data_IF_984246616047
#
_entry.id   IF_984246616047
#
_cell.length_a   1.000
_cell.length_b   1.000
_cell.length_c   1.000
_cell.angle_alpha   90.00
_cell.angle_beta   90.00
_cell.angle_gamma   90.00
#
_symmetry.space_group_name_H-M   'P 1'
#
loop_
_entity.id
_entity.type
_entity.pdbx_description
1 polymer ?
#
# COMPACT_ATOMS: atom_id res chain seq x y z
N UNK A 1 -2.02 -11.40 -1.31
CA UNK A 1 -2.09 -11.64 -2.43
C UNK A 1 -0.97 -12.93 -3.24
N UNK A 2 -1.34 -13.41 -4.00
CA UNK A 2 -0.56 -14.66 -4.42
C UNK A 2 0.05 -14.88 -5.90
N UNK A 3 0.36 -14.77 -6.65
CA UNK A 3 1.06 -15.24 -7.90
C UNK A 3 0.36 -17.02 -7.99
N UNK A 4 -0.19 -17.16 -9.02
CA UNK A 4 -0.33 -18.68 -9.49
C UNK A 4 0.22 -18.79 -10.80
N UNK A 5 1.54 -19.68 -10.63
CA UNK A 5 1.85 -19.87 -12.42
C UNK A 5 1.03 -21.38 -12.72
N UNK A 6 0.19 -21.43 -13.16
CA UNK A 6 -0.99 -22.06 -13.65
C UNK A 6 -1.36 -21.63 -14.99
N UNK A 7 -1.31 -22.24 -16.49
CA UNK A 7 -2.03 -21.44 -17.36
C UNK A 7 -3.74 -21.60 -17.63
N UNK A 8 -4.28 -21.04 -17.02
CA UNK A 8 -6.04 -21.00 -16.90
C UNK A 8 -6.51 -19.78 -17.98
N UNK A 9 -7.68 -20.19 -18.01
CA UNK A 9 -8.65 -18.86 -18.73
C UNK A 9 -9.27 -18.34 -17.57
N UNK A 10 -9.93 -17.31 -17.82
CA UNK A 10 -10.10 -16.05 -16.79
C UNK A 10 -10.99 -16.96 -15.76
N UNK A 11 -12.28 -17.66 -16.44
CA UNK A 11 -12.93 -18.42 -15.38
C UNK A 11 -12.59 -19.58 -14.94
N UNK A 12 -11.86 -20.17 -14.90
CA UNK A 12 -11.20 -20.97 -14.37
C UNK A 12 -9.71 -20.54 -13.25
N UNK A 13 -9.36 -19.69 -13.98
CA UNK A 13 -8.76 -18.50 -12.74
C UNK A 13 -9.28 -18.48 -11.89
N UNK A 14 -10.55 -17.89 -12.10
CA UNK A 14 -11.68 -17.31 -10.90
C UNK A 14 -11.68 -18.36 -10.08
N UNK A 15 -11.85 -19.86 -10.59
CA UNK A 15 -12.79 -20.60 -10.06
C UNK A 15 -11.38 -21.40 -9.08
N UNK A 16 -10.62 -21.12 -9.44
CA UNK A 16 -9.22 -21.26 -8.88
C UNK A 16 -8.99 -20.75 -7.52
N UNK A 17 -9.03 -19.68 -7.80
CA UNK A 17 -8.67 -18.75 -6.72
C UNK A 17 -9.86 -18.80 -5.46
N UNK A 18 -11.30 -19.04 -5.87
CA UNK A 18 -12.47 -19.06 -4.73
C UNK A 18 -12.10 -20.26 -3.80
N UNK A 19 -12.02 -21.46 -4.75
CA UNK A 19 -11.26 -22.81 -4.06
C UNK A 19 -9.94 -22.87 -3.00
N UNK A 20 -9.10 -22.20 -3.64
CA UNK A 20 -8.23 -21.85 -3.17
C UNK A 20 -7.20 -20.73 -1.79
N UNK A 21 -8.38 -19.96 -2.41
CA UNK A 21 -8.24 -18.62 -1.49
C UNK A 21 -9.38 -17.86 -1.23
N UNK A 22 -9.37 -16.42 -1.33
CA UNK A 22 -10.33 -15.55 -1.49
C UNK A 22 -11.41 -15.17 -2.91
N UNK A 23 -10.35 -14.47 -3.67
CA UNK A 23 -10.68 -14.62 -5.12
C UNK A 23 -9.73 -13.74 -6.26
N UNK A 24 -10.10 -13.76 -7.17
CA UNK A 24 -8.79 -13.22 -8.15
C UNK A 24 -8.89 -11.59 -7.53
N UNK A 25 -7.57 -11.19 -7.70
CA UNK A 25 -6.70 -9.98 -7.14
C UNK A 25 -7.87 -8.87 -7.35
N UNK A 26 -8.27 -7.63 -6.69
CA UNK A 26 -8.64 -6.45 -7.16
C UNK A 26 -7.95 -5.11 -6.91
N UNK A 27 -7.95 -4.29 -7.74
CA UNK A 27 -7.02 -3.40 -7.60
C UNK A 27 -7.07 -1.90 -7.23
N UNK A 28 -8.41 -1.61 -6.28
CA UNK A 28 -8.88 -0.54 -5.96
C UNK A 28 -8.13 1.17 -5.36
N UNK A 29 -6.44 0.82 -5.50
CA UNK A 29 -5.46 1.97 -5.01
C UNK A 29 -4.31 1.25 -5.53
N UNK A 30 -3.92 2.57 -5.73
CA UNK A 30 -2.20 2.94 -6.50
C UNK A 30 -1.09 2.02 -5.14
N UNK A 31 -2.09 1.93 -3.98
CA UNK A 31 -0.62 0.66 -3.08
C UNK A 31 -0.77 -0.54 -3.54
N UNK A 32 -2.35 -0.92 -4.16
CA UNK A 32 -2.55 -2.69 -4.40
C UNK A 32 -1.68 -2.48 -5.54
N UNK A 33 -1.99 -1.74 -6.53
CA UNK A 33 -1.51 -2.04 -7.76
C UNK A 33 0.08 -1.90 -7.77
N UNK A 34 1.08 -1.37 -6.86
CA UNK A 34 2.33 -1.74 -6.67
C UNK A 34 2.69 -3.42 -6.48
N UNK A 35 1.94 -3.71 -5.80
CA UNK A 35 2.11 -5.15 -5.17
C UNK A 35 1.69 -6.15 -6.20
N UNK A 36 0.65 -5.94 -6.75
CA UNK A 36 0.52 -6.46 -8.19
C UNK A 36 1.40 -6.19 -9.25
N UNK A 37 2.40 -5.31 -9.40
CA UNK A 37 3.32 -5.11 -9.87
C UNK A 37 4.38 -6.07 -9.85
N UNK A 38 4.83 -5.81 -8.83
CA UNK A 38 6.02 -6.63 -7.81
C UNK A 38 5.52 -8.34 -8.14
N UNK A 39 4.42 -8.77 -7.86
CA UNK A 39 4.05 -9.79 -8.44
C UNK A 39 3.94 -10.07 -9.46
N UNK A 40 3.69 -10.19 -10.09
CA UNK A 40 3.65 -9.83 -12.22
C UNK A 40 4.67 -10.48 -12.83
N UNK A 41 5.90 -9.34 -11.83
CA UNK A 41 7.25 -9.89 -12.63
C UNK A 41 7.97 -11.19 -12.44
N UNK A 42 6.87 -12.42 -11.84
CA UNK A 42 7.59 -13.73 -11.45
C UNK A 42 6.73 -14.42 -12.05
N UNK A 43 6.06 -14.03 -13.37
CA UNK A 43 5.10 -14.87 -14.34
C UNK A 43 5.52 -14.81 -15.12
N UNK A 44 5.42 -16.34 -15.71
CA UNK A 44 5.77 -17.16 -16.73
C UNK A 44 5.33 -16.69 -17.64
N UNK A 45 3.95 -15.83 -17.81
CA UNK A 45 3.10 -15.73 -18.98
C UNK A 45 3.32 -13.73 -19.20
N UNK A 46 3.07 -13.27 -20.56
CA UNK A 46 3.19 -12.15 -20.91
C UNK A 46 2.11 -10.58 -20.36
N UNK A 47 1.37 -11.54 -20.11
CA UNK A 47 0.26 -11.07 -18.97
C UNK A 47 -0.33 -11.94 -17.41
N UNK A 48 -0.89 -11.35 -16.79
CA UNK A 48 -1.38 -11.72 -15.59
C UNK A 48 -2.99 -11.50 -15.14
N UNK A 49 -3.72 -12.39 -15.23
CA UNK A 49 -5.57 -12.12 -14.73
C UNK A 49 -5.59 -11.47 -13.53
N UNK A 50 -6.72 -10.58 -13.32
CA UNK A 50 -6.54 -9.83 -12.65
C UNK A 50 -8.30 -9.72 -12.17
N UNK A 51 -8.93 -9.43 -11.39
CA UNK A 51 -10.58 -9.88 -10.79
C UNK A 51 -11.37 -8.84 -11.64
N UNK A 52 -11.10 -8.53 -12.72
CA UNK A 52 -11.63 -7.01 -13.60
C UNK A 52 -12.88 -8.06 -14.64
N UNK A 53 -13.69 -7.47 -14.95
CA UNK A 53 -14.66 -8.51 -15.92
C UNK A 53 -15.10 -6.86 -16.58
N UNK A 54 -15.07 -7.06 -17.88
CA UNK A 54 -16.59 -6.12 -18.38
C UNK A 54 -17.86 -6.43 -18.56
N UNK A 55 -18.51 -5.79 -18.30
CA UNK A 55 -20.30 -6.47 -18.51
C UNK A 55 -21.00 -5.56 -19.03
N UNK A 56 -21.48 -6.30 -20.46
CA UNK A 56 -21.85 -6.12 -21.67
C UNK A 56 -22.97 -5.84 -21.45
N UNK A 57 -23.93 -5.85 -20.51
CA UNK A 57 -25.33 -5.58 -20.41
C UNK A 57 -25.20 -3.91 -19.66
N UNK A 58 -24.25 -3.57 -18.83
CA UNK A 58 -24.20 -2.43 -17.94
C UNK A 58 -22.92 -1.68 -18.63
N UNK A 59 -22.56 -2.08 -19.84
CA UNK A 59 -21.59 -1.57 -20.26
C UNK A 59 -20.24 -0.86 -19.77
N UNK A 60 -19.70 -1.49 -18.67
CA UNK A 60 -18.60 -0.94 -17.65
C UNK A 60 -17.63 -2.47 -17.15
N UNK A 61 -16.56 -1.77 -17.00
CA UNK A 61 -15.56 -2.72 -16.14
C UNK A 61 -15.83 -2.66 -14.82
N UNK A 62 -15.68 -4.07 -13.81
CA UNK A 62 -16.31 -3.92 -12.57
C UNK A 62 -15.04 -5.15 -11.96
N UNK A 63 -14.87 -4.46 -10.34
CA UNK A 63 -14.03 -6.12 -10.12
C UNK A 63 -14.89 -6.85 -9.18
N UNK A 64 -14.37 -8.71 -9.63
CA UNK A 64 -15.97 -9.72 -9.30
C UNK A 64 -15.85 -9.91 -8.28
N UNK A 65 -14.44 -9.38 -7.11
CA UNK A 65 -14.69 -9.09 -5.36
C UNK A 65 -15.79 -8.18 -4.85
N UNK A 66 -16.27 -7.43 -5.79
CA UNK A 66 -16.96 -6.56 -5.22
C UNK A 66 -16.64 -5.58 -4.44
N UNK A 67 -14.72 -5.36 -4.99
CA UNK A 67 -14.50 -3.84 -4.34
C UNK A 67 -14.52 -2.86 -5.27
N UNK A 68 -15.22 -1.07 -4.57
CA UNK A 68 -14.99 -0.03 -5.24
C UNK A 68 -13.49 0.54 -5.33
N UNK A 69 -13.38 0.82 -6.24
CA UNK A 69 -12.72 2.16 -6.40
C UNK A 69 -12.66 2.53 -7.02
N UNK A 70 -12.13 4.00 -7.44
CA UNK A 70 -11.80 4.77 -8.63
C UNK A 70 -10.43 4.74 -9.30
N UNK A 71 -9.31 3.99 -8.43
CA UNK A 71 -7.80 3.58 -9.08
C UNK A 71 -7.95 3.30 -10.53
N UNK A 72 -7.39 3.55 -11.33
CA UNK A 72 -7.45 2.84 -13.33
C UNK A 72 -5.93 3.06 -13.21
N UNK A 73 -5.55 2.10 -14.35
CA UNK A 73 -3.86 1.98 -14.57
C UNK A 73 -4.26 1.38 -15.77
N UNK A 74 -5.01 1.60 -16.64
CA UNK A 74 -4.86 1.19 -18.13
C UNK A 74 -3.71 0.71 -18.58
N UNK A 75 -3.54 0.77 -19.78
CA UNK A 75 -2.46 0.99 -20.85
C UNK A 75 -3.36 2.01 -22.03
N UNK A 76 -2.48 2.90 -22.18
CA UNK A 76 -3.42 3.84 -23.44
C UNK A 76 -3.81 3.32 -25.03
N UNK A 77 -5.31 3.18 -24.53
CA UNK A 77 -6.40 2.59 -25.66
C UNK A 77 -6.38 1.09 -25.38
N UNK A 78 -6.03 0.61 -24.40
CA UNK A 78 -6.43 -1.03 -24.27
C UNK A 78 -7.29 -0.91 -23.08
N UNK A 79 -8.31 -0.05 -23.29
CA UNK A 79 -9.90 -0.35 -22.44
C UNK A 79 -10.54 -0.75 -23.32
N UNK A 80 -10.62 -1.74 -23.96
CA UNK A 80 -11.51 -2.26 -24.83
C UNK A 80 -12.67 -2.83 -24.07
N UNK A 81 -14.03 -2.28 -24.17
CA UNK A 81 -15.39 -2.67 -24.33
C UNK A 81 -15.90 -3.77 -24.70
N UNK A 82 -15.02 -4.66 -24.67
CA UNK A 82 -15.88 -5.89 -25.46
C UNK A 82 -16.10 -7.10 -25.14
N UNK A 83 -17.33 -7.35 -25.66
CA UNK A 83 -18.09 -8.67 -25.01
C UNK A 83 -17.03 -10.23 -24.70
N UNK A 84 -16.99 -10.79 -23.37
CA UNK A 84 -16.32 -12.04 -23.68
C UNK A 84 -14.18 -11.15 -23.17
N UNK A 85 -14.49 -9.74 -22.49
CA UNK A 85 -13.17 -9.51 -22.29
C UNK A 85 -12.65 -9.38 -20.74
N UNK A 86 -11.81 -9.22 -20.49
CA UNK A 86 -11.40 -9.44 -19.00
C UNK A 86 -10.04 -8.74 -18.98
N UNK A 87 -9.65 -7.95 -17.52
CA UNK A 87 -8.68 -7.32 -17.56
C UNK A 87 -7.36 -8.08 -16.76
N UNK A 88 -5.98 -7.82 -17.67
CA UNK A 88 -5.28 -8.73 -17.05
C UNK A 88 -3.95 -7.51 -16.73
N UNK A 89 -2.81 -7.22 -16.12
CA UNK A 89 -1.78 -6.88 -16.05
C UNK A 89 -0.67 -7.35 -16.87
N UNK A 90 0.12 -6.40 -17.37
CA UNK A 90 1.60 -7.09 -17.79
C UNK A 90 2.41 -7.71 -17.34
N UNK A 91 3.06 -8.17 -17.27
CA UNK A 91 4.10 -9.23 -16.70
C UNK A 91 5.62 -7.73 -16.48
N UNK A 92 5.76 -7.72 -18.13
CA UNK A 92 6.72 -7.15 -18.55
C UNK A 92 6.53 -5.44 -18.32
N UNK A 93 7.69 -4.33 -19.23
CA UNK A 93 7.36 -3.33 -18.65
C UNK A 93 6.48 -2.55 -18.89
N UNK A 94 5.68 -1.42 -18.28
CA UNK A 94 4.50 -0.50 -18.19
C UNK A 94 3.87 -1.35 -16.89
N UNK A 95 4.03 -1.99 -16.84
CA UNK A 95 2.58 -3.12 -15.88
C UNK A 95 1.40 -2.52 -15.73
N UNK A 96 0.86 -2.18 -17.01
CA UNK A 96 -0.40 -1.69 -17.12
C UNK A 96 -1.63 -2.43 -17.29
N UNK A 97 -2.81 -2.24 -17.14
CA UNK A 97 -3.85 -3.05 -17.28
C UNK A 97 -3.90 -3.16 -18.97
N UNK A 98 -4.35 -4.24 -19.34
CA UNK A 98 -5.17 -4.62 -20.56
C UNK A 98 -6.19 -5.57 -20.48
N UNK A 99 -7.43 -5.35 -21.68
CA UNK A 99 -8.26 -6.19 -22.08
C UNK A 99 -7.76 -6.79 -23.01
N UNK A 100 -8.24 -8.61 -22.88
CA UNK A 100 -8.01 -9.48 -23.32
C UNK A 100 -9.33 -10.71 -23.41
N UNK A 101 -8.73 -10.72 -24.12
CA UNK A 101 -10.40 -12.49 -24.28
C UNK A 101 -10.15 -13.20 -23.15
N UNK A 102 -11.37 -13.54 -22.62
CA UNK A 102 -11.67 -14.49 -21.38
C UNK A 102 -10.79 -15.56 -21.67
N UNK A 103 -10.89 -16.14 -22.82
CA UNK A 103 -10.45 -17.21 -23.30
C UNK A 103 -8.92 -17.49 -23.23
N UNK A 104 -8.30 -16.34 -23.27
CA UNK A 104 -6.78 -16.25 -22.90
C UNK A 104 -5.86 -17.69 -22.20
N UNK A 105 -5.08 -18.01 -21.86
CA UNK A 105 -4.62 -18.74 -20.93
C UNK A 105 -3.33 -18.27 -20.45
N UNK A 106 -3.72 -17.78 -19.32
CA UNK A 106 -2.48 -17.13 -18.14
C UNK A 106 -2.40 -17.32 -17.14
N UNK A 107 -1.17 -17.28 -16.50
CA UNK A 107 -1.22 -16.82 -15.09
C UNK A 107 -1.60 -16.09 -13.93
N UNK A 108 -2.58 -16.01 -13.23
CA UNK A 108 -3.04 -15.00 -12.79
C UNK A 108 -2.49 -14.76 -11.12
N UNK A 109 -3.42 -13.65 -10.15
CA UNK A 109 -2.62 -13.24 -8.80
C UNK A 109 -4.24 -13.84 -8.04
N UNK A 110 -4.27 -14.87 -6.91
CA UNK A 110 -5.19 -14.48 -5.83
C UNK A 110 -4.95 -13.68 -5.15
N UNK A 111 -6.00 -12.97 -4.22
CA UNK A 111 -6.23 -12.50 -2.85
C UNK A 111 -6.77 -13.55 -1.58
N UNK A 112 -5.27 -13.48 -0.67
CA UNK A 112 -5.85 -14.35 -0.01
C UNK A 112 -6.32 -13.66 1.44
N UNK A 113 -6.84 -12.76 1.83
CA UNK A 113 -8.08 -12.22 2.64
C UNK A 113 -8.59 -10.43 1.81
N UNK A 114 -9.40 -10.01 1.88
CA UNK A 114 -10.13 -8.90 1.56
C UNK A 114 -9.15 -8.24 1.38
N UNK A 115 -9.11 -6.98 0.59
CA UNK A 115 -8.11 -5.86 0.43
C UNK A 115 -8.60 -4.85 1.03
N UNK A 116 -10.30 -4.89 1.79
CA UNK A 116 -10.70 -4.17 2.88
C UNK A 116 -9.66 -4.52 4.17
N UNK A 117 -8.90 -5.84 4.54
CA UNK A 117 -8.49 -6.44 5.59
C UNK A 117 -6.81 -5.91 4.94
N UNK A 118 -6.89 -6.27 4.17
CA UNK A 118 -5.12 -5.64 3.66
C UNK A 118 -5.05 -4.24 3.49
N UNK A 119 -5.81 -3.42 3.48
CA UNK A 119 -6.06 -1.89 3.83
C UNK A 119 -5.79 -1.61 5.56
N UNK A 120 -6.47 -2.38 6.08
CA UNK A 120 -6.68 -1.64 7.21
C UNK A 120 -5.96 -2.92 8.29
N UNK A 121 -5.29 -3.71 7.96
CA UNK A 121 -4.36 -5.20 8.82
C UNK A 121 -2.76 -4.39 8.99
N UNK A 122 -2.64 -3.60 8.12
CA UNK A 122 -1.54 -2.72 8.48
C UNK A 122 0.05 -2.70 7.84
N UNK A 123 -0.05 -3.68 6.77
CA UNK A 123 0.59 -3.86 5.91
C UNK A 123 1.37 -3.06 5.34
N UNK A 124 1.26 -1.67 5.37
CA UNK A 124 1.65 -0.75 5.25
C UNK A 124 3.02 -0.82 5.73
N UNK A 125 4.52 -0.18 4.85
CA UNK A 125 5.57 0.06 5.70
C UNK A 125 5.36 1.09 6.61
N UNK A 126 5.85 0.54 7.67
CA UNK A 126 5.88 1.50 8.98
C UNK A 126 7.44 2.37 8.92
N UNK A 127 7.28 3.85 8.87
CA UNK A 127 8.06 4.58 8.52
C UNK A 127 8.42 5.37 10.06
N UNK A 128 9.31 5.35 10.70
CA UNK A 128 9.88 5.95 11.83
C UNK A 128 10.61 7.19 11.89
N UNK A 129 9.46 7.97 11.88
CA UNK A 129 10.21 9.55 11.84
C UNK A 129 10.54 9.91 13.22
N UNK A 130 12.26 10.16 12.76
CA UNK A 130 12.78 10.37 13.98
C UNK A 130 12.90 11.81 14.02
N UNK A 131 12.57 13.39 14.83
CA UNK A 131 12.45 14.18 15.05
C UNK A 131 13.06 14.99 16.38
N UNK A 132 14.21 15.79 15.81
CA UNK A 132 14.55 17.21 16.99
C UNK A 132 13.50 18.09 16.95
N UNK A 133 13.22 18.48 18.23
CA UNK A 133 12.52 19.64 18.32
C UNK A 133 13.75 20.43 18.73
N UNK A 134 13.48 21.71 17.93
CA UNK A 134 14.46 22.98 18.30
C UNK A 134 13.69 23.77 19.24
N UNK A 135 14.53 24.85 20.30
CA UNK A 135 13.52 25.52 21.22
C UNK A 135 12.41 25.44 21.97
N UNK A 136 12.32 24.41 23.12
CA UNK A 136 11.63 23.69 23.47
C UNK A 136 11.43 23.96 24.86
N UNK A 137 12.44 25.11 25.43
CA UNK A 137 12.14 25.64 26.51
C UNK A 137 11.21 26.23 27.71
N UNK A 138 10.11 26.71 26.29
CA UNK A 138 8.80 26.65 27.18
C UNK A 138 7.64 25.85 26.70
N UNK A 139 7.88 24.55 25.75
CA UNK A 139 7.32 24.07 25.57
C UNK A 139 6.78 22.37 26.29
N UNK A 140 5.82 22.24 27.02
CA UNK A 140 5.49 21.02 27.72
C UNK A 140 4.99 19.88 26.97
N UNK A 141 5.75 19.11 26.57
CA UNK A 141 5.48 17.94 25.83
C UNK A 141 4.32 16.95 26.51
N UNK A 142 4.34 17.17 27.61
CA UNK A 142 2.89 16.61 28.23
C UNK A 142 2.01 16.74 28.48
N UNK A 143 1.54 18.59 27.69
CA UNK A 143 0.40 19.14 27.59
C UNK A 143 -0.02 17.95 25.84
N UNK A 144 -1.35 17.91 26.12
CA UNK A 144 -1.65 17.01 25.16
C UNK A 144 -2.78 18.06 23.92
N UNK A 145 -2.15 19.34 24.31
CA UNK A 145 -2.63 20.57 23.30
C UNK A 145 -1.39 20.77 22.28
N UNK A 146 -0.31 20.68 22.49
CA UNK A 146 1.57 20.40 22.89
C UNK A 146 1.29 19.36 21.49
N UNK A 147 1.18 18.55 22.19
CA UNK A 147 1.21 16.79 21.31
C UNK A 147 0.41 16.67 20.28
N UNK A 148 -0.81 17.65 20.47
CA UNK A 148 -1.82 17.35 19.01
C UNK A 148 -1.81 18.42 17.59
N UNK A 149 -0.79 20.06 18.62
CA UNK A 149 -0.14 20.42 17.62
C UNK A 149 1.18 20.03 16.66
N UNK A 150 1.94 19.75 17.37
CA UNK A 150 2.76 19.07 16.84
C UNK A 150 2.59 18.01 16.01
N UNK A 151 1.73 16.86 16.66
CA UNK A 151 1.38 16.38 15.33
C UNK A 151 0.23 16.18 14.01
N UNK A 152 -0.18 17.13 14.03
CA UNK A 152 -1.41 18.07 13.09
C UNK A 152 -0.07 18.68 12.19
N UNK A 153 1.09 19.26 12.55
CA UNK A 153 2.08 20.00 11.98
C UNK A 153 2.71 18.95 11.11
N UNK A 154 2.97 17.85 11.58
CA UNK A 154 4.01 16.53 11.11
C UNK A 154 2.65 16.10 9.73
N UNK A 155 1.45 15.64 10.07
CA UNK A 155 0.86 15.89 9.48
C UNK A 155 0.55 16.42 7.93
N UNK A 156 0.67 17.82 7.89
CA UNK A 156 0.88 18.56 6.94
C UNK A 156 1.89 18.69 5.91
N UNK A 157 3.16 18.86 7.24
CA UNK A 157 4.11 18.45 6.45
C UNK A 157 4.42 17.22 5.40
N UNK A 158 4.14 15.89 5.97
CA UNK A 158 4.08 15.02 4.81
C UNK A 158 3.12 14.73 3.95
N UNK A 159 1.59 14.98 3.64
CA UNK A 159 1.38 16.13 2.66
C UNK A 159 1.43 16.67 1.73
N UNK A 160 1.87 17.92 2.25
CA UNK A 160 3.46 18.75 0.73
C UNK A 160 4.24 17.67 0.42
N UNK A 161 4.65 16.74 1.08
CA UNK A 161 5.98 15.81 0.53
C UNK A 161 5.42 14.84 0.05
N UNK A 162 4.19 14.87 -0.39
CA UNK A 162 3.65 14.16 -1.74
C UNK A 162 2.77 12.47 -1.05
N UNK A 163 2.21 12.54 0.35
CA UNK A 163 2.55 11.15 1.26
C UNK A 163 0.28 11.49 1.03
N UNK A 164 -0.43 11.77 0.33
CA UNK A 164 -1.37 11.70 0.83
C UNK A 164 -2.46 10.72 1.54
N UNK A 165 -2.17 9.75 1.79
CA UNK A 165 -2.86 8.57 3.02
C UNK A 165 -1.76 8.01 3.60
N UNK A 166 -1.64 8.48 4.82
CA UNK A 166 -1.07 7.75 5.82
C UNK A 166 -1.82 7.89 7.16
N UNK A 167 -1.39 6.65 8.32
CA UNK A 167 -2.09 7.27 9.72
C UNK A 167 -0.58 6.82 10.58
N UNK A 168 -1.21 8.24 11.22
CA UNK A 168 0.20 8.94 11.70
C UNK A 168 -0.13 8.14 13.53
N UNK A 169 0.83 7.98 14.49
CA UNK A 169 0.92 6.98 15.83
C UNK A 169 2.33 7.21 16.31
N UNK A 170 1.81 8.03 17.63
CA UNK A 170 3.06 7.93 18.63
C UNK A 170 3.29 6.89 18.97
N UNK A 171 4.84 7.10 19.06
CA UNK A 171 5.59 6.06 19.36
C UNK A 171 5.83 6.10 20.85
N UNK A 172 4.92 4.98 22.05
CA UNK A 172 5.01 4.78 23.43
C UNK A 172 6.83 4.49 24.06
N UNK A 173 7.13 4.61 24.71
CA UNK A 173 8.50 3.98 25.27
C UNK A 173 7.73 3.15 26.51
N UNK A 174 8.33 2.19 27.00
CA UNK A 174 8.57 1.10 28.13
C UNK A 174 7.41 2.59 29.35
N UNK A 175 8.54 3.11 29.05
CA UNK A 175 8.12 3.99 30.05
C UNK A 175 6.88 4.77 30.55
N UNK A 176 5.99 4.77 29.32
CA UNK A 176 4.50 5.40 28.86
C UNK A 176 5.04 6.74 28.45
N UNK A 177 6.12 7.53 28.64
CA UNK A 177 6.54 8.55 27.10
C UNK A 177 6.71 8.36 25.82
N UNK A 178 6.54 9.43 25.35
CA UNK A 178 6.49 9.41 23.75
C UNK A 178 7.84 10.31 22.94
N UNK A 179 8.45 11.33 23.96
CA UNK A 179 9.87 12.13 24.00
C UNK A 179 10.86 11.52 24.59
N UNK A 180 12.07 11.90 24.07
CA UNK A 180 13.30 11.53 24.56
C UNK A 180 13.90 12.74 25.64
N UNK A 181 13.66 12.73 26.26
CA UNK A 181 14.81 14.55 27.11
C UNK A 181 15.93 14.25 26.89
N UNK A 182 16.81 15.07 25.80
CA UNK A 182 18.11 14.96 26.37
C UNK A 182 18.70 15.24 27.62
N UNK A 183 18.78 14.62 28.51
CA UNK A 183 19.60 14.63 29.64
C UNK A 183 20.51 15.54 29.48
N UNK A 184 20.83 16.81 29.65
CA UNK A 184 22.05 17.74 29.94
C UNK A 184 23.07 17.17 30.94
N UNK A 185 23.86 16.19 30.75
CA UNK A 185 24.78 15.93 32.07
C UNK A 185 26.27 15.41 31.30
N UNK A 186 27.16 16.61 31.08
CA UNK A 186 28.23 16.16 31.16
C UNK A 186 29.68 17.80 31.09
N UNK A 187 28.67 18.72 31.87
CA UNK A 187 29.49 19.70 32.20
C UNK A 187 30.69 19.47 33.50
N UNK A 188 31.53 19.90 33.64
CA UNK A 188 32.77 19.98 34.72
C UNK A 188 32.56 18.49 35.36
N UNK A 189 33.91 17.63 34.51
CA UNK A 189 34.56 16.63 35.52
C UNK A 189 36.01 16.57 35.60
N UNK A 190 36.32 17.08 34.60
CA UNK A 190 38.30 17.10 34.69
C UNK A 190 38.58 18.17 33.69
N UNK A 191 40.10 18.99 34.84
CA UNK A 191 40.54 18.85 36.00
C UNK A 191 40.65 20.18 36.43
N UNK A 192 40.26 20.63 37.66
CA UNK A 192 41.19 21.64 38.26
C UNK A 192 41.39 20.98 39.25
N UNK A 193 42.94 20.42 39.27
CA UNK A 193 44.10 20.30 40.52
C UNK A 193 44.90 21.03 39.95
N UNK A 194 45.40 22.50 40.39
CA UNK A 194 46.73 22.58 41.31
C UNK A 194 46.48 22.34 42.78
N UNK A 195 47.18 21.76 43.86
CA UNK A 195 48.47 22.41 43.65
C UNK A 195 49.39 21.46 43.77
N UNK A 196 50.95 21.83 43.34
CA UNK A 196 51.97 22.35 44.59
C UNK A 196 53.27 23.58 43.55
#
# INVERSE_FOLDING_TARGET
>A
MILVQENKSWGEALSYCRQHYVDLVSVPTEQVQNWVKRRAQSASTAHVWLGLRYSCDLHFWFWVSGEEGRYQNWAPGRETGECGHTGAVESGAGQQWVSLPETEKLNFICSKHGIKDICDSGYGKKLLVQMELTDTALLNMRDPAVRRAVFQKIEIKLKEQGMPEFKLRWRRQPNGEIFYQKKEDEEKREGHKKPE
#
